data_IF_629931208744
#
_entry.id   IF_629931208744
#
_cell.length_a   1.000
_cell.length_b   1.000
_cell.length_c   1.000
_cell.angle_alpha   90.00
_cell.angle_beta   90.00
_cell.angle_gamma   90.00
#
_symmetry.space_group_name_H-M   'P 1'
#
loop_
_entity.id
_entity.type
_entity.pdbx_description
1 polymer ?
#
# COMPACT_ATOMS: atom_id res chain seq x y z
N UNK A 1 -15.15 7.40 5.87
CA UNK A 1 -14.13 6.61 5.68
C UNK A 1 -14.33 5.10 5.38
N UNK A 2 -13.83 5.04 3.73
CA UNK A 2 -14.08 3.88 3.31
C UNK A 2 -12.71 2.77 3.88
N UNK A 3 -13.49 1.94 3.88
CA UNK A 3 -12.39 0.08 4.98
C UNK A 3 -11.78 0.12 3.81
N UNK A 4 -10.69 0.68 3.49
CA UNK A 4 -9.91 -0.45 1.99
C UNK A 4 -9.34 -1.76 2.68
N UNK A 5 -9.82 -2.64 2.06
CA UNK A 5 -9.67 -4.18 2.30
C UNK A 5 -8.13 -3.84 2.43
N UNK A 6 -7.99 -5.55 2.78
CA UNK A 6 -6.61 -6.08 2.53
C UNK A 6 -6.15 -6.93 1.80
N UNK A 7 -6.87 -6.98 1.04
CA UNK A 7 -6.27 -7.39 -0.72
C UNK A 7 -6.19 -6.20 -1.14
N UNK A 8 -6.74 -5.26 -1.48
CA UNK A 8 -6.40 -3.86 -1.48
C UNK A 8 -4.94 -3.13 -1.17
N UNK A 9 -4.38 -3.22 0.08
CA UNK A 9 -3.62 -3.14 0.64
C UNK A 9 -2.73 -4.17 -0.15
N UNK A 10 -2.48 -4.98 -0.02
CA UNK A 10 -1.55 -6.11 -0.49
C UNK A 10 -1.27 -5.78 -1.85
N UNK A 11 -2.46 -5.88 -3.26
CA UNK A 11 -2.09 -5.57 -4.54
C UNK A 11 -1.52 -3.98 -4.61
N UNK A 12 -1.76 -3.04 -3.51
CA UNK A 12 -1.15 -1.42 -3.89
C UNK A 12 0.64 -1.71 -3.92
N UNK A 13 0.64 -2.28 -2.14
CA UNK A 13 2.12 -2.84 -1.98
C UNK A 13 2.96 -3.53 -3.17
N UNK A 14 2.34 -4.39 -3.60
CA UNK A 14 2.92 -5.46 -4.93
C UNK A 14 3.13 -4.90 -6.40
N UNK A 15 2.15 -3.42 -6.34
CA UNK A 15 2.61 -2.93 -7.80
C UNK A 15 3.47 -1.66 -7.54
N UNK A 16 4.09 -1.58 -6.43
CA UNK A 16 4.47 -0.62 -5.40
C UNK A 16 5.97 -1.44 -5.63
N UNK A 17 6.20 -2.42 -5.42
CA UNK A 17 7.81 -3.07 -5.22
C UNK A 17 7.78 -3.57 -7.15
N UNK A 18 7.04 -3.98 -7.80
CA UNK A 18 7.49 -4.49 -8.94
C UNK A 18 7.86 -3.07 -10.01
N UNK A 19 7.41 -1.69 -9.40
CA UNK A 19 7.78 -0.41 -10.11
C UNK A 19 6.91 -0.29 -11.44
N UNK A 20 5.53 -0.57 -10.97
CA UNK A 20 4.62 -0.62 -11.63
C UNK A 20 4.43 0.88 -12.60
N UNK A 21 4.28 2.08 -10.95
CA UNK A 21 4.05 3.32 -10.88
C UNK A 21 4.89 3.89 -9.83
N UNK A 22 4.56 5.43 -9.56
CA UNK A 22 5.01 6.25 -8.66
C UNK A 22 4.29 5.47 -7.19
N UNK A 23 4.81 5.92 -6.39
CA UNK A 23 3.91 5.66 -5.05
C UNK A 23 2.64 6.63 -4.80
N UNK A 24 2.75 7.84 -5.29
CA UNK A 24 1.17 8.84 -5.43
C UNK A 24 0.67 8.54 -6.46
N UNK A 25 0.67 8.00 -7.65
CA UNK A 25 -0.12 7.51 -8.14
C UNK A 25 -1.02 5.75 -7.84
N UNK A 26 0.32 4.99 -7.31
CA UNK A 26 -0.60 4.05 -6.86
C UNK A 26 -1.27 4.22 -5.50
N UNK A 27 -0.58 5.10 -4.49
CA UNK A 27 -1.71 5.47 -3.46
C UNK A 27 -3.11 6.19 -3.99
N UNK A 28 -3.29 6.83 -4.89
CA UNK A 28 -4.48 8.22 -5.33
C UNK A 28 -5.02 6.66 -6.01
N UNK A 29 -4.97 5.66 -6.87
CA UNK A 29 -5.27 4.67 -7.39
C UNK A 29 -6.12 3.82 -6.37
N UNK A 30 -5.46 3.36 -5.44
CA UNK A 30 -6.46 2.34 -4.68
C UNK A 30 -6.97 3.51 -3.33
N UNK A 31 -7.24 5.05 -3.99
CA UNK A 31 -7.72 5.38 -2.77
C UNK A 31 -7.50 5.48 -1.23
N UNK A 32 -5.85 5.96 -1.34
CA UNK A 32 -5.03 5.97 -0.22
C UNK A 32 -4.35 7.56 -0.36
N UNK A 33 -3.99 7.65 0.50
CA UNK A 33 -3.13 8.97 1.23
C UNK A 33 -1.83 8.47 0.94
N UNK A 34 -0.78 9.28 -0.26
CA UNK A 34 0.58 9.08 -0.07
C UNK A 34 1.17 9.09 1.29
N UNK A 35 0.80 9.81 2.58
CA UNK A 35 1.93 9.25 3.58
C UNK A 35 1.24 8.56 4.28
N UNK A 36 -0.34 7.65 3.76
CA UNK A 36 -0.78 6.27 4.71
C UNK A 36 0.05 4.95 3.59
N UNK A 37 0.20 5.32 2.51
CA UNK A 37 0.88 4.29 1.89
C UNK A 37 2.21 4.07 1.96
N UNK A 38 2.83 5.50 2.23
CA UNK A 38 4.70 5.34 2.99
C UNK A 38 4.81 4.49 4.24
N UNK A 39 3.70 4.47 5.28
CA UNK A 39 4.02 4.14 6.38
C UNK A 39 3.50 2.63 6.28
N UNK A 40 2.73 2.50 5.32
CA UNK A 40 1.98 0.73 5.10
C UNK A 40 3.68 -0.21 4.39
N UNK A 41 3.99 0.88 3.63
CA UNK A 41 5.16 0.17 2.77
C UNK A 41 6.12 -0.02 3.86
N UNK A 42 6.50 0.43 4.65
CA UNK A 42 7.39 0.72 5.34
C UNK A 42 7.07 -0.63 6.47
N UNK A 43 5.78 -0.68 6.87
CA UNK A 43 5.76 -1.73 8.26
C UNK A 43 5.37 -2.81 7.47
N UNK A 44 5.48 -3.20 6.17
CA UNK A 44 5.46 -4.25 5.34
C UNK A 44 6.83 -4.88 5.28
N UNK A 45 7.75 -4.04 5.12
CA UNK A 45 9.62 -3.98 4.61
C UNK A 45 9.91 -4.88 6.08
N UNK A 46 9.38 -3.95 7.30
CA UNK A 46 9.66 -4.50 8.18
C UNK A 46 9.35 -6.18 9.00
N UNK A 47 8.07 -6.20 8.63
CA UNK A 47 6.80 -7.32 9.61
C UNK A 47 6.75 -8.36 8.29
N UNK A 48 6.50 -7.91 7.15
CA UNK A 48 6.42 -8.81 6.11
C UNK A 48 4.48 -8.34 5.94
N UNK A 49 3.98 -9.47 4.99
CA UNK A 49 2.42 -9.37 5.63
C UNK A 49 1.65 -9.72 6.30
N UNK A 50 2.22 -9.92 7.39
CA UNK A 50 1.41 -10.31 8.85
C UNK A 50 0.80 -8.39 9.30
N UNK A 51 1.77 -7.64 8.88
CA UNK A 51 1.18 -6.01 9.15
C UNK A 51 -0.13 -5.80 8.73
N UNK A 52 -0.58 -5.91 7.47
CA UNK A 52 -1.77 -5.85 7.05
C UNK A 52 -3.37 -6.10 7.32
N UNK A 53 -3.16 -6.48 8.99
CA UNK A 53 -4.02 -7.09 9.53
C UNK A 53 -5.09 -6.35 10.32
#
# INVERSE_FOLDING_TARGET
>A
MTRISKQTKFKAIQEYFLGVDSKKSIARRYGMDEKTFGVLIAAYETHGPDVLF
#
